data_IF_831689031810
#
_entry.id   IF_831689031810
#
_cell.length_a   1.000
_cell.length_b   1.000
_cell.length_c   1.000
_cell.angle_alpha   90.00
_cell.angle_beta   90.00
_cell.angle_gamma   90.00
#
_symmetry.space_group_name_H-M   'P 1'
#
loop_
_entity.id
_entity.type
_entity.pdbx_description
1 polymer ?
#
# COMPACT_ATOMS: atom_id res chain seq x y z
N UNK A 1 16.75 12.02 8.35
CA UNK A 1 17.53 12.26 6.75
C UNK A 1 16.51 10.69 6.00
N UNK A 2 16.16 10.33 6.86
CA UNK A 2 15.26 8.85 6.33
C UNK A 2 16.03 8.25 5.34
N UNK A 3 14.78 8.00 4.34
CA UNK A 3 15.92 6.35 3.25
C UNK A 3 16.87 7.80 2.00
N UNK A 4 16.23 9.31 2.23
CA UNK A 4 17.46 9.62 1.34
C UNK A 4 19.12 9.18 0.86
N UNK A 5 19.86 8.66 2.13
CA UNK A 5 21.45 8.37 1.55
C UNK A 5 20.83 7.15 0.92
N UNK A 6 20.10 6.14 1.40
CA UNK A 6 20.52 4.79 0.67
C UNK A 6 19.65 5.07 -1.03
N UNK A 7 18.69 5.76 -0.87
CA UNK A 7 18.25 6.03 -2.40
C UNK A 7 19.31 6.89 -3.69
N UNK A 8 19.98 8.06 -2.91
CA UNK A 8 20.97 8.35 -3.72
C UNK A 8 22.21 7.51 -3.60
N UNK A 9 22.97 6.57 -2.74
CA UNK A 9 23.82 5.84 -2.98
C UNK A 9 23.58 4.61 -4.04
N UNK A 10 22.55 4.43 -3.57
CA UNK A 10 21.68 3.40 -4.66
C UNK A 10 21.61 3.73 -5.98
N UNK A 11 21.48 5.09 -6.11
CA UNK A 11 21.37 5.74 -7.61
C UNK A 11 22.77 5.83 -8.16
N UNK A 12 23.65 6.21 -7.62
CA UNK A 12 25.09 6.23 -7.62
C UNK A 12 25.39 5.07 -8.17
N UNK A 13 25.24 4.38 -7.25
CA UNK A 13 26.18 2.91 -7.42
C UNK A 13 25.58 1.69 -8.89
N UNK A 14 24.11 1.77 -9.14
CA UNK A 14 23.37 1.44 -10.25
C UNK A 14 24.00 2.44 -11.18
N UNK A 15 24.26 3.52 -11.55
CA UNK A 15 24.31 4.44 -12.32
C UNK A 15 25.95 3.95 -13.12
N UNK A 16 26.99 3.89 -11.94
CA UNK A 16 28.46 3.27 -12.18
C UNK A 16 28.46 1.82 -12.73
N UNK A 17 27.15 0.58 -12.26
CA UNK A 17 27.40 -0.43 -13.04
C UNK A 17 26.60 -0.34 -14.34
N UNK A 18 26.27 0.71 -14.49
CA UNK A 18 25.05 0.98 -15.90
C UNK A 18 23.66 0.25 -16.37
N UNK A 19 23.21 0.02 -14.66
CA UNK A 19 22.17 -0.78 -14.39
C UNK A 19 21.46 0.58 -14.86
N UNK A 20 21.83 1.98 -14.80
CA UNK A 20 20.58 3.01 -14.72
C UNK A 20 21.10 3.89 -16.23
N UNK A 21 20.72 3.82 -17.26
CA UNK A 21 20.47 5.08 -18.20
C UNK A 21 19.71 5.58 -18.58
N UNK A 22 19.83 7.11 -19.02
CA UNK A 22 18.90 8.29 -18.78
C UNK A 22 18.53 8.73 -20.18
N UNK A 23 17.68 8.40 -20.47
CA UNK A 23 17.32 8.92 -21.92
C UNK A 23 16.17 10.35 -21.88
N UNK A 24 16.98 11.27 -21.62
CA UNK A 24 16.18 12.94 -21.38
C UNK A 24 15.65 12.55 -22.94
N UNK A 25 14.27 13.36 -22.20
CA UNK A 25 12.95 13.77 -23.67
C UNK A 25 12.43 15.06 -23.33
N UNK A 26 12.69 15.82 -24.46
CA UNK A 26 12.37 17.66 -24.07
C UNK A 26 10.91 17.91 -24.65
N UNK A 27 10.02 18.66 -23.70
CA UNK A 27 8.78 19.13 -24.09
C UNK A 27 8.14 18.91 -22.68
N UNK A 28 6.84 19.30 -23.47
CA UNK A 28 5.80 19.06 -22.74
C UNK A 28 4.52 18.17 -23.07
N UNK A 29 4.08 17.69 -21.88
CA UNK A 29 3.15 16.44 -22.18
C UNK A 29 2.31 16.20 -21.32
N UNK A 30 0.95 16.78 -22.06
CA UNK A 30 -0.82 16.95 -21.28
C UNK A 30 -1.43 15.13 -21.09
N UNK A 31 -1.42 14.39 -20.34
CA UNK A 31 -2.19 13.65 -20.37
C UNK A 31 -3.41 13.30 -21.11
N UNK A 32 -3.70 12.19 -21.77
CA UNK A 32 -5.00 12.06 -23.01
C UNK A 32 -5.86 11.70 -21.89
N UNK A 33 -6.66 12.53 -20.63
CA UNK A 33 -7.31 11.78 -20.02
C UNK A 33 -8.86 11.66 -20.70
N UNK A 34 -9.44 12.31 -21.26
CA UNK A 34 -10.52 11.46 -22.37
C UNK A 34 -10.39 10.58 -22.59
N UNK A 35 -9.48 10.38 -23.53
CA UNK A 35 -8.74 9.51 -24.56
C UNK A 35 -9.12 7.78 -23.68
N UNK A 36 -8.40 8.24 -22.34
CA UNK A 36 -7.65 7.13 -21.59
C UNK A 36 -9.36 6.84 -20.87
N UNK A 37 -9.75 7.57 -20.38
CA UNK A 37 -11.50 7.10 -19.78
C UNK A 37 -12.26 6.10 -21.33
N UNK A 38 -12.26 6.92 -22.56
CA UNK A 38 -13.34 6.25 -23.26
C UNK A 38 -12.49 5.00 -23.83
N UNK A 39 -11.11 5.03 -23.63
CA UNK A 39 -10.87 3.45 -23.96
C UNK A 39 -10.89 2.75 -22.86
N UNK A 40 -10.63 2.45 -21.65
CA UNK A 40 -10.85 1.93 -20.47
C UNK A 40 -11.84 2.20 -19.77
N UNK A 41 -12.70 3.25 -19.28
CA UNK A 41 -14.04 2.88 -18.47
C UNK A 41 -15.38 2.07 -18.86
N UNK A 42 -15.72 1.59 -18.23
CA UNK A 42 -16.81 0.26 -18.54
C UNK A 42 -17.72 1.00 -18.95
N UNK A 43 -18.44 2.35 -18.54
CA UNK A 43 -19.32 3.37 -19.35
C UNK A 43 -18.83 3.52 -20.45
N UNK A 44 -18.07 3.17 -21.36
CA UNK A 44 -17.66 3.44 -22.77
C UNK A 44 -17.27 2.11 -23.38
N UNK A 45 -16.56 1.12 -22.87
CA UNK A 45 -16.29 -0.04 -23.69
C UNK A 45 -17.02 -1.21 -23.16
N UNK A 46 -17.90 -0.76 -22.14
CA UNK A 46 -18.99 -1.75 -21.54
C UNK A 46 -18.73 -2.92 -20.50
N UNK A 47 -19.81 -3.46 -19.88
CA UNK A 47 -19.16 -4.31 -18.96
C UNK A 47 -18.40 -5.92 -18.93
N UNK A 48 -17.50 -5.87 -18.45
CA UNK A 48 -16.89 -7.45 -18.57
C UNK A 48 -17.96 -8.20 -18.53
N UNK A 49 -17.56 -9.31 -19.61
CA UNK A 49 -18.88 -11.03 -19.34
C UNK A 49 -18.35 -11.22 -17.83
N UNK A 50 -19.33 -11.80 -17.71
CA UNK A 50 -19.79 -12.76 -16.26
C UNK A 50 -18.34 -14.15 -16.55
N UNK A 51 -18.15 -14.50 -17.34
CA UNK A 51 -16.91 -15.23 -17.36
C UNK A 51 -15.30 -14.79 -16.89
N UNK A 52 -15.25 -13.85 -17.30
CA UNK A 52 -14.34 -12.68 -16.62
C UNK A 52 -14.57 -12.30 -15.32
N UNK A 53 -15.16 -12.21 -14.52
CA UNK A 53 -15.60 -12.33 -13.29
C UNK A 53 -15.38 -13.32 -12.53
N UNK A 54 -15.71 -14.07 -12.62
CA UNK A 54 -15.44 -15.46 -11.88
C UNK A 54 -14.26 -15.99 -12.24
N UNK A 55 -13.44 -15.52 -13.65
CA UNK A 55 -11.97 -15.98 -13.76
C UNK A 55 -11.07 -14.88 -12.57
N UNK A 56 -11.51 -13.77 -12.52
CA UNK A 56 -10.99 -12.51 -11.53
C UNK A 56 -11.40 -13.06 -10.09
N UNK A 57 -12.44 -13.54 -9.85
CA UNK A 57 -12.78 -14.19 -8.22
C UNK A 57 -11.55 -14.64 -7.54
N UNK A 58 -10.82 -15.34 -7.40
CA UNK A 58 -9.41 -15.69 -6.83
C UNK A 58 -8.87 -14.36 -6.49
N UNK A 59 -8.54 -13.51 -7.60
CA UNK A 59 -7.53 -12.53 -7.47
C UNK A 59 -8.39 -10.98 -6.39
N UNK A 60 -9.72 -11.68 -6.48
CA UNK A 60 -11.01 -10.24 -5.51
C UNK A 60 -10.54 -10.86 -4.11
N UNK A 61 -10.75 -12.44 -4.06
CA UNK A 61 -10.58 -13.19 -2.90
C UNK A 61 -9.19 -12.50 -2.25
N UNK A 62 -8.12 -13.23 -2.34
CA UNK A 62 -7.28 -12.73 -2.44
C UNK A 62 -6.78 -10.98 -2.20
N UNK A 63 -6.78 -10.38 -3.01
CA UNK A 63 -6.93 -8.67 -2.58
C UNK A 63 -7.84 -8.31 -1.00
N UNK A 64 -9.06 -8.58 -1.30
CA UNK A 64 -9.71 -8.54 -0.53
C UNK A 64 -9.22 -8.68 1.13
N UNK A 65 -8.54 -9.63 1.48
CA UNK A 65 -7.93 -10.41 2.64
C UNK A 65 -6.71 -9.68 3.21
N UNK A 66 -6.06 -9.12 1.86
CA UNK A 66 -4.50 -8.03 1.49
C UNK A 66 -5.44 -6.91 1.98
N UNK A 67 -6.19 -6.01 1.87
CA UNK A 67 -6.79 -5.04 1.74
C UNK A 67 -7.26 -5.00 3.74
N UNK A 68 -8.23 -6.19 3.95
CA UNK A 68 -8.57 -5.99 5.35
C UNK A 68 -7.36 -6.34 6.33
N UNK A 69 -6.63 -6.98 6.06
CA UNK A 69 -5.26 -6.64 6.51
C UNK A 69 -4.53 -5.51 6.89
N UNK A 70 -4.30 -4.77 6.08
CA UNK A 70 -3.82 -3.28 6.02
C UNK A 70 -4.61 -2.88 6.79
N UNK A 71 -5.65 -2.45 6.45
CA UNK A 71 -7.00 -2.03 7.40
C UNK A 71 -6.72 -2.20 8.79
N UNK A 72 -6.79 -3.23 9.16
CA UNK A 72 -6.21 -3.74 10.88
C UNK A 72 -4.96 -3.19 11.28
N UNK A 73 -3.74 -3.72 10.58
CA UNK A 73 -2.76 -2.89 10.80
C UNK A 73 -2.62 -1.55 11.11
N UNK A 74 -3.22 -0.42 10.07
CA UNK A 74 -3.33 0.54 10.22
C UNK A 74 -4.39 1.33 11.33
N UNK A 75 -5.47 0.45 12.10
CA UNK A 75 -6.44 0.80 12.82
C UNK A 75 -6.01 0.19 14.18
N UNK A 76 -4.63 -0.51 13.86
CA UNK A 76 -3.78 -0.85 15.46
C UNK A 76 -2.91 0.24 15.48
N UNK A 77 -2.10 0.75 14.71
CA UNK A 77 -1.34 1.53 15.12
C UNK A 77 -1.69 3.23 15.55
N UNK A 78 -3.25 3.62 15.06
CA UNK A 78 -4.02 4.29 15.11
C UNK A 78 -4.46 4.33 16.45
N UNK A 79 -4.66 3.15 17.08
CA UNK A 79 -5.30 2.99 18.83
C UNK A 79 -3.83 2.94 19.30
N UNK A 80 -2.75 2.46 18.90
CA UNK A 80 -1.29 2.88 19.51
C UNK A 80 -0.96 4.34 19.89
N UNK A 81 -1.44 4.86 18.75
CA UNK A 81 -1.17 6.78 19.16
C UNK A 81 -1.97 7.25 19.60
N UNK A 82 -3.17 6.79 19.90
CA UNK A 82 -4.31 7.47 20.78
C UNK A 82 -3.82 7.20 22.50
N UNK A 83 -3.10 6.09 22.50
CA UNK A 83 -2.82 5.41 24.15
C UNK A 83 -1.99 6.71 24.96
N UNK A 84 -1.15 7.38 23.60
CA UNK A 84 -0.11 8.92 24.32
C UNK A 84 -0.94 10.45 24.12
N UNK A 85 -2.27 10.39 23.52
CA UNK A 85 -2.61 11.62 23.95
C UNK A 85 -4.14 11.49 24.28
N UNK A 86 -4.37 12.32 25.30
CA UNK A 86 -6.24 12.29 25.72
C UNK A 86 -6.72 13.35 25.42
N UNK A 87 -6.25 14.55 25.35
CA UNK A 87 -6.82 15.80 24.66
C UNK A 87 -7.46 15.75 23.56
N UNK A 88 -7.17 14.44 22.50
CA UNK A 88 -8.03 14.59 21.25
C UNK A 88 -8.47 13.11 21.06
N UNK A 89 -9.44 13.14 20.62
CA UNK A 89 -10.06 11.26 20.61
C UNK A 89 -9.99 10.97 18.75
N UNK A 90 -9.37 10.21 18.33
CA UNK A 90 -9.32 9.73 17.05
C UNK A 90 -11.06 8.84 16.77
N UNK A 91 -11.73 9.19 15.55
CA UNK A 91 -12.71 8.28 15.49
C UNK A 91 -12.34 7.19 14.56
N UNK A 92 -11.71 6.21 15.11
CA UNK A 92 -11.57 4.92 14.95
C UNK A 92 -12.53 4.26 14.49
N UNK A 93 -13.14 4.11 13.22
CA UNK A 93 -14.09 3.01 12.98
C UNK A 93 -14.28 1.89 11.37
N UNK A 94 -13.45 1.06 11.84
CA UNK A 94 -13.30 0.08 11.42
C UNK A 94 -14.58 -0.30 10.05
N UNK A 95 -15.34 -0.40 10.50
CA UNK A 95 -16.63 -0.67 9.36
C UNK A 95 -16.67 0.40 8.05
N UNK A 96 -16.66 1.83 9.35
CA UNK A 96 -17.04 3.23 8.07
C UNK A 96 -15.68 3.33 7.44
N UNK A 97 -14.43 3.19 8.00
CA UNK A 97 -13.59 3.41 6.71
C UNK A 97 -13.41 2.08 5.74
N UNK A 98 -14.26 0.93 5.89
CA UNK A 98 -14.13 -0.28 5.10
C UNK A 98 -14.76 -0.01 3.53
N UNK A 99 -16.11 0.48 4.40
CA UNK A 99 -17.45 1.02 3.62
C UNK A 99 -16.92 2.16 2.44
N UNK A 100 -16.23 3.17 3.26
CA UNK A 100 -16.19 4.41 2.49
C UNK A 100 -14.56 3.92 1.30
N UNK A 101 -13.71 2.70 1.39
CA UNK A 101 -13.10 2.72 0.53
C UNK A 101 -13.69 1.74 -0.51
N UNK A 102 -14.67 1.02 -0.19
CA UNK A 102 -15.18 -0.24 -1.04
C UNK A 102 -16.24 0.56 -2.13
N UNK A 103 -16.88 1.69 -1.54
CA UNK A 103 -17.56 2.51 -2.81
C UNK A 103 -16.47 3.47 -3.17
N UNK A 104 -15.73 4.05 -2.74
CA UNK A 104 -15.23 5.24 -3.04
C UNK A 104 -14.01 3.78 -4.83
N UNK A 105 -13.54 2.87 -4.42
CA UNK A 105 -12.96 2.45 -5.82
C UNK A 105 -14.03 1.98 -6.54
N UNK A 106 -15.38 1.09 -5.75
CA UNK A 106 -16.38 1.21 -7.44
C UNK A 106 -16.63 2.25 -8.07
N UNK A 107 -16.93 3.52 -7.35
CA UNK A 107 -17.01 4.72 -8.32
C UNK A 107 -15.98 5.18 -9.48
N UNK A 108 -14.61 4.46 -8.68
CA UNK A 108 -13.62 5.29 -9.64
C UNK A 108 -13.29 3.85 -10.17
N UNK A 109 -13.73 2.75 -10.23
CA UNK A 109 -13.81 1.70 -11.42
C UNK A 109 -14.56 1.73 -12.03
N UNK A 110 -15.48 2.56 -12.19
CA UNK A 110 -17.04 2.69 -13.08
C UNK A 110 -16.38 4.07 -13.98
N UNK A 111 -15.62 5.31 -13.56
CA UNK A 111 -14.79 6.52 -13.99
C UNK A 111 -13.79 5.83 -14.91
N UNK A 112 -12.26 4.89 -14.18
CA UNK A 112 -11.45 4.65 -14.75
C UNK A 112 -10.56 3.67 -13.85
N UNK A 113 -11.05 2.65 -14.51
CA UNK A 113 -10.08 1.33 -13.39
C UNK A 113 -8.74 0.98 -13.70
N UNK A 114 -7.73 1.74 -14.22
CA UNK A 114 -6.24 2.30 -14.44
C UNK A 114 -5.66 3.23 -13.38
N UNK A 115 -6.78 3.72 -12.62
CA UNK A 115 -6.52 4.12 -11.22
C UNK A 115 -6.25 3.32 -9.88
N UNK A 116 -5.27 3.18 -9.46
CA UNK A 116 -4.82 2.19 -8.58
C UNK A 116 -6.10 2.34 -7.50
N UNK A 117 -6.72 1.78 -7.43
CA UNK A 117 -8.39 1.87 -6.27
C UNK A 117 -7.06 1.39 -5.03
N UNK A 118 -6.39 2.68 -4.57
CA UNK A 118 -6.09 2.67 -3.13
C UNK A 118 -6.75 1.81 -2.26
N UNK A 119 -5.82 0.62 -1.57
CA UNK A 119 -6.47 0.62 -0.39
C UNK A 119 -6.45 1.17 1.00
N UNK A 120 -6.69 0.67 2.12
CA UNK A 120 -7.77 1.96 3.03
C UNK A 120 -6.75 2.76 3.56
N UNK A 121 -5.34 2.42 3.28
CA UNK A 121 -4.42 2.68 4.37
C UNK A 121 -3.25 2.72 3.78
N UNK A 122 -2.00 3.76 3.63
CA UNK A 122 -0.91 3.15 3.01
C UNK A 122 -0.49 3.22 4.72
N UNK A 123 0.46 2.12 4.99
CA UNK A 123 0.84 1.76 6.86
C UNK A 123 1.89 2.82 6.94
N UNK A 124 2.79 2.75 5.33
CA UNK A 124 4.18 3.71 5.87
C UNK A 124 3.74 4.98 6.13
N UNK A 125 2.70 5.74 5.38
CA UNK A 125 2.34 7.34 5.82
C UNK A 125 1.65 7.50 7.23
N UNK A 126 0.40 6.15 7.74
CA UNK A 126 -0.18 6.36 8.95
C UNK A 126 1.28 6.16 9.78
N UNK A 127 2.18 4.97 10.13
CA UNK A 127 2.89 5.25 10.73
C UNK A 127 3.95 6.98 11.30
N UNK A 128 4.23 7.57 10.39
CA UNK A 128 4.78 8.61 9.98
C UNK A 128 4.04 9.73 10.83
N UNK A 129 2.62 9.86 10.58
CA UNK A 129 1.43 10.92 10.66
C UNK A 129 1.47 9.95 12.26
N UNK A 130 1.50 9.04 12.90
CA UNK A 130 1.06 8.73 14.08
C UNK A 130 2.32 9.05 15.32
N UNK A 131 3.53 8.82 14.38
CA UNK A 131 4.56 9.70 15.52
C UNK A 131 4.70 10.70 15.63
N UNK A 132 3.99 11.05 14.12
CA UNK A 132 3.95 13.22 14.97
C UNK A 132 2.41 13.49 16.13
N UNK A 133 1.62 12.75 15.82
CA UNK A 133 0.60 12.64 16.37
C UNK A 133 0.93 12.17 17.77
N UNK A 134 1.92 11.49 18.15
CA UNK A 134 2.13 11.24 19.51
C UNK A 134 3.08 12.33 20.10
N UNK A 135 3.47 13.13 19.91
CA UNK A 135 4.19 14.40 20.17
C UNK A 135 3.29 15.78 20.53
N UNK A 136 2.02 15.66 20.47
CA UNK A 136 1.14 16.85 20.49
C UNK A 136 0.66 17.22 19.35
N UNK A 137 -0.45 18.29 19.74
CA UNK A 137 -1.06 19.00 18.49
C UNK A 137 -0.39 19.69 17.97
N UNK A 138 0.86 20.58 18.79
CA UNK A 138 1.92 21.62 18.14
C UNK A 138 2.57 21.09 17.06
N UNK A 139 2.89 20.07 17.05
CA UNK A 139 3.90 19.27 16.00
C UNK A 139 3.22 18.68 14.36
N UNK A 140 1.57 18.53 15.13
CA UNK A 140 1.01 18.22 13.40
C UNK A 140 1.58 19.43 12.25
N UNK A 141 1.08 20.59 12.62
CA UNK A 141 1.73 21.37 11.33
C UNK A 141 2.91 20.89 10.61
N UNK A 142 3.64 20.76 11.50
CA UNK A 142 4.96 20.46 10.83
C UNK A 142 4.81 19.15 9.47
N UNK A 143 3.98 18.06 9.52
CA UNK A 143 3.43 17.43 8.30
C UNK A 143 3.56 18.11 7.13
N UNK A 144 2.44 18.97 7.26
CA UNK A 144 1.97 20.19 6.20
C UNK A 144 2.59 20.87 5.65
N UNK A 145 3.90 21.64 6.19
CA UNK A 145 4.64 22.34 5.60
C UNK A 145 5.50 22.20 4.78
N UNK A 146 6.05 20.63 4.90
CA UNK A 146 6.28 19.86 3.60
C UNK A 146 5.47 20.05 2.21
N UNK A 147 4.00 19.42 2.50
CA UNK A 147 3.35 19.42 1.33
C UNK A 147 2.72 20.62 1.30
N UNK A 148 2.58 21.69 1.72
CA UNK A 148 2.34 23.03 1.37
C UNK A 148 3.87 23.77 0.28
N UNK A 149 4.95 23.64 0.64
CA UNK A 149 6.16 24.12 0.27
C UNK A 149 6.66 23.53 -1.08
N UNK A 150 5.90 22.21 -1.53
CA UNK A 150 6.19 21.46 -2.58
C UNK A 150 4.66 21.86 -3.40
N UNK A 151 3.51 22.48 -3.07
CA UNK A 151 2.95 22.79 -3.91
C UNK A 151 3.14 24.06 -4.36
N UNK A 152 3.86 24.92 -3.45
CA UNK A 152 3.77 26.86 -3.61
C UNK A 152 5.44 26.67 -4.70
N UNK A 153 6.06 25.75 -4.70
CA UNK A 153 7.22 25.96 -5.48
C UNK A 153 6.78 25.75 -6.75
N UNK A 154 5.56 24.72 -7.03
CA UNK A 154 5.09 24.24 -8.39
C UNK A 154 5.73 22.90 -8.93
N UNK A 155 6.16 22.06 -8.16
CA UNK A 155 7.12 20.80 -8.33
C UNK A 155 5.95 19.98 -9.29
N UNK A 156 4.39 20.16 -8.80
CA UNK A 156 3.27 19.00 -9.10
C UNK A 156 3.47 19.52 -10.77
N UNK A 157 3.85 20.66 -11.00
CA UNK A 157 3.60 21.31 -12.48
C UNK A 157 4.68 20.36 -13.51
N UNK A 158 5.54 20.19 -12.88
CA UNK A 158 7.20 19.36 -12.99
C UNK A 158 7.02 17.64 -13.73
N UNK A 159 5.69 17.71 -13.28
CA UNK A 159 5.08 16.02 -14.00
C UNK A 159 4.69 16.21 -15.25
N UNK A 160 4.44 17.46 -16.13
CA UNK A 160 3.95 17.65 -17.18
C UNK A 160 5.25 17.98 -17.93
N UNK A 161 6.05 18.35 -17.42
CA UNK A 161 7.56 17.65 -18.06
C UNK A 161 8.23 17.34 -18.42
N UNK A 162 8.64 16.63 -19.76
CA UNK A 162 9.33 15.27 -20.40
C UNK A 162 10.99 15.00 -19.56
N UNK A 163 11.28 16.47 -19.64
CA UNK A 163 12.80 15.88 -18.99
C UNK A 163 12.66 15.41 -17.76
N UNK A 164 12.06 16.24 -16.86
CA UNK A 164 11.52 16.00 -15.48
C UNK A 164 10.91 14.55 -15.35
N UNK A 165 10.38 14.39 -16.39
CA UNK A 165 9.54 12.85 -16.21
C UNK A 165 10.40 11.67 -16.12
N UNK A 166 11.29 11.37 -17.77
CA UNK A 166 12.06 10.63 -18.22
C UNK A 166 13.86 10.88 -17.45
N UNK A 167 14.14 11.92 -16.66
CA UNK A 167 15.21 11.53 -15.73
C UNK A 167 14.55 10.64 -14.33
N UNK A 168 13.25 10.87 -14.19
CA UNK A 168 12.80 10.26 -12.75
C UNK A 168 12.71 8.62 -13.24
N UNK A 169 11.91 8.43 -14.59
CA UNK A 169 11.81 7.45 -14.63
C UNK A 169 12.76 6.14 -14.24
N UNK A 170 13.65 5.71 -14.46
CA UNK A 170 15.05 4.99 -14.09
C UNK A 170 15.17 5.29 -12.89
N UNK A 171 14.86 5.82 -12.02
CA UNK A 171 14.66 5.73 -10.76
C UNK A 171 13.76 5.51 -9.51
N UNK A 172 12.51 5.52 -10.39
CA UNK A 172 11.25 5.07 -10.23
C UNK A 172 11.45 3.05 -9.60
N UNK A 173 11.98 2.59 -10.28
CA UNK A 173 12.24 0.93 -10.24
C UNK A 173 12.95 0.88 -8.94
N UNK A 174 14.13 1.91 -8.30
CA UNK A 174 14.57 1.78 -7.14
C UNK A 174 14.10 2.48 -6.15
N UNK A 175 13.24 3.12 -5.90
CA UNK A 175 11.98 3.81 -5.10
C UNK A 175 10.92 3.25 -4.53
N UNK A 176 10.44 2.45 -5.90
CA UNK A 176 9.85 1.11 -5.42
C UNK A 176 10.04 -0.04 -4.83
N UNK A 177 11.13 -0.40 -5.48
CA UNK A 177 11.99 -1.70 -4.82
C UNK A 177 12.39 -0.74 -3.01
N UNK A 178 12.94 0.00 -2.77
CA UNK A 178 13.44 0.35 -1.60
C UNK A 178 11.84 0.60 -0.22
N UNK A 179 10.85 1.14 -0.98
CA UNK A 179 9.45 0.97 -0.45
C UNK A 179 8.78 -0.35 -0.19
N UNK A 180 9.00 -0.88 -1.15
CA UNK A 180 8.66 -2.80 -0.88
C UNK A 180 9.50 -3.32 0.07
N UNK A 181 10.76 -2.91 0.35
CA UNK A 181 11.38 -3.87 1.07
C UNK A 181 11.19 -3.10 3.14
N UNK A 182 10.44 -1.89 2.65
CA UNK A 182 10.48 -1.25 3.95
C UNK A 182 9.03 -1.67 4.28
N UNK A 183 8.38 -1.96 3.12
CA UNK A 183 7.01 -2.10 3.46
C UNK A 183 6.86 -3.78 4.18
N UNK A 184 7.52 -4.46 3.48
CA UNK A 184 7.83 -5.89 3.66
C UNK A 184 8.32 -6.20 5.24
N UNK A 185 8.88 -5.44 5.65
CA UNK A 185 9.53 -5.47 7.18
C UNK A 185 8.52 -4.93 8.08
N UNK A 186 7.98 -3.81 7.67
CA UNK A 186 6.70 -3.34 8.45
C UNK A 186 5.83 -4.30 8.54
N UNK A 187 5.26 -4.75 7.63
CA UNK A 187 4.42 -5.80 7.57
C UNK A 187 4.28 -7.31 8.06
N UNK A 188 5.73 -7.73 8.04
CA UNK A 188 6.65 -9.11 8.58
C UNK A 188 6.55 -8.89 10.45
N UNK A 189 7.11 -7.26 10.98
CA UNK A 189 6.88 -7.21 12.29
C UNK A 189 5.60 -7.03 12.80
N UNK A 190 4.72 -6.39 11.85
CA UNK A 190 2.64 -5.84 12.68
C UNK A 190 2.63 -8.11 12.66
N UNK A 191 2.78 -8.73 11.33
CA UNK A 191 2.36 -10.22 11.22
C UNK A 191 2.85 -10.97 12.51
N UNK A 192 4.36 -10.54 13.10
CA UNK A 192 4.40 -10.82 13.93
C UNK A 192 4.08 -10.77 15.26
N UNK A 193 3.66 -9.44 15.50
CA UNK A 193 3.17 -8.83 16.73
C UNK A 193 2.08 -8.93 17.27
N UNK A 194 0.72 -9.58 16.12
CA UNK A 194 -0.39 -9.67 16.36
C UNK A 194 -0.30 -11.30 17.23
N UNK A 195 0.04 -12.28 16.65
CA UNK A 195 -0.51 -13.77 17.29
C UNK A 195 0.17 -13.79 18.81
N UNK A 196 -0.35 -14.20 19.85
CA UNK A 196 -0.29 -14.28 21.02
C UNK A 196 1.05 -15.89 21.83
N UNK A 197 0.87 -16.52 20.66
CA UNK A 197 1.18 -17.91 20.51
C UNK A 197 2.07 -18.22 19.53
N UNK A 198 3.11 -19.11 20.30
CA UNK A 198 4.00 -19.74 19.15
C UNK A 198 3.58 -20.21 17.67
N UNK A 199 2.28 -21.43 17.94
CA UNK A 199 1.96 -22.04 17.14
C UNK A 199 1.02 -21.19 16.12
N UNK A 200 0.75 -19.84 16.57
CA UNK A 200 0.09 -19.19 15.52
C UNK A 200 1.57 -18.35 14.92
N UNK A 201 2.20 -17.63 15.44
CA UNK A 201 3.52 -17.44 14.70
C UNK A 201 4.16 -18.52 13.59
N UNK A 202 4.14 -19.53 14.53
CA UNK A 202 4.61 -21.05 13.07
C UNK A 202 3.46 -20.54 11.85
N UNK A 203 2.36 -20.98 12.10
CA UNK A 203 1.56 -20.56 11.27
C UNK A 203 1.52 -19.28 10.11
N UNK A 204 1.74 -18.61 10.50
CA UNK A 204 2.45 -16.89 9.75
C UNK A 204 3.21 -17.31 9.11
N UNK A 205 4.12 -17.56 9.45
CA UNK A 205 5.12 -18.11 8.82
C UNK A 205 5.55 -19.33 7.51
N UNK A 206 4.55 -20.08 7.77
CA UNK A 206 4.51 -21.26 7.09
C UNK A 206 3.82 -20.59 6.03
N UNK A 207 2.48 -20.00 6.40
CA UNK A 207 1.68 -19.12 5.44
C UNK A 207 2.85 -18.22 4.54
N UNK A 208 3.17 -17.66 4.74
CA UNK A 208 4.17 -16.72 4.27
C UNK A 208 5.57 -16.97 3.44
N UNK A 209 5.95 -18.90 3.71
CA UNK A 209 7.16 -19.63 3.06
C UNK A 209 6.08 -20.04 1.65
N UNK A 210 4.69 -20.54 1.96
CA UNK A 210 3.92 -20.97 0.77
C UNK A 210 3.69 -19.34 -0.10
N UNK A 211 3.15 -19.31 0.45
CA UNK A 211 2.99 -17.71 -0.84
C UNK A 211 4.11 -17.38 -1.60
N UNK A 212 5.68 -17.16 -0.82
CA UNK A 212 6.42 -16.90 -1.35
C UNK A 212 6.73 -18.00 -2.54
N UNK A 213 6.93 -19.16 -2.43
CA UNK A 213 7.75 -20.52 -3.16
C UNK A 213 6.95 -20.68 -4.11
N UNK A 214 5.51 -21.01 -3.61
CA UNK A 214 4.57 -21.71 -4.39
C UNK A 214 3.39 -20.28 -5.45
N UNK A 215 2.43 -20.00 -4.31
CA UNK A 215 1.45 -19.07 -4.80
C UNK A 215 0.52 -18.35 -3.97
N UNK A 216 -0.02 -17.59 -3.62
CA UNK A 216 -0.80 -17.29 -3.03
C UNK A 216 -2.20 -18.10 -2.25
N UNK A 217 -2.50 -18.51 -3.30
CA UNK A 217 -3.53 -19.92 -3.40
C UNK A 217 -3.26 -20.57 -2.12
N UNK A 218 -1.96 -21.04 -2.70
CA UNK A 218 -1.61 -22.43 -1.75
C UNK A 218 -1.06 -21.49 -0.41
N UNK A 219 -0.74 -20.72 0.28
CA UNK A 219 -0.33 -20.03 1.20
C UNK A 219 -1.82 -20.05 1.62
N UNK A 220 -2.46 -19.41 1.28
CA UNK A 220 -4.38 -19.21 1.66
C UNK A 220 -4.70 -20.71 2.57
N UNK A 221 -5.01 -21.71 1.03
CA UNK A 221 -4.98 -22.74 1.60
C UNK A 221 -4.92 -23.50 2.49
N UNK A 222 -3.40 -23.87 2.44
CA UNK A 222 -2.72 -23.85 3.62
C UNK A 222 -3.04 -23.34 5.06
N UNK A 223 -2.96 -22.01 4.89
CA UNK A 223 -3.22 -21.12 6.07
C UNK A 223 -4.29 -21.48 7.15
N UNK A 224 -5.72 -21.91 5.70
CA UNK A 224 -7.11 -22.19 6.34
C UNK A 224 -6.97 -23.30 8.00
N UNK A 225 -6.28 -24.24 6.40
CA UNK A 225 -6.05 -25.49 6.98
C UNK A 225 -5.12 -25.67 8.22
N UNK A 226 -4.60 -25.23 8.40
CA UNK A 226 -3.62 -24.88 9.32
C UNK A 226 -4.08 -24.01 10.51
N UNK A 227 -4.58 -23.52 10.65
CA UNK A 227 -5.63 -22.73 11.36
C UNK A 227 -7.05 -23.31 11.66
N UNK A 228 -7.80 -24.01 11.20
CA UNK A 228 -8.48 -25.17 11.60
C UNK A 228 -8.00 -25.98 12.85
N UNK A 229 -6.43 -26.74 12.27
CA UNK A 229 -6.24 -27.83 12.84
C UNK A 229 -5.32 -27.30 14.60
N UNK A 230 -5.30 -26.20 14.23
CA UNK A 230 -3.81 -25.34 15.18
C UNK A 230 -5.06 -25.03 16.25
N UNK A 231 -6.15 -24.33 15.87
CA UNK A 231 -7.41 -23.99 16.75
C UNK A 231 -8.16 -24.96 17.36
N UNK A 232 -8.90 -25.81 15.94
CA UNK A 232 -9.66 -27.09 16.83
C UNK A 232 -8.60 -28.29 17.61
N UNK A 233 -7.51 -28.28 17.94
CA UNK A 233 -6.94 -28.96 18.66
C UNK A 233 -6.89 -28.45 20.14
N UNK A 234 -6.91 -27.21 20.00
CA UNK A 234 -6.68 -26.32 21.08
C UNK A 234 -8.34 -25.85 22.48
N UNK A 235 -8.93 -26.17 21.64
CA UNK A 235 -10.58 -25.68 22.15
C UNK A 235 -10.82 -27.63 23.20
N UNK A 236 -10.65 -28.64 22.47
CA UNK A 236 -10.42 -30.08 22.63
C UNK A 236 -9.28 -29.93 23.97
N UNK A 237 -8.60 -29.05 24.27
CA UNK A 237 -7.50 -29.67 25.53
C UNK A 237 -7.66 -28.82 26.45
N UNK A 238 -8.73 -27.67 26.65
CA UNK A 238 -9.07 -26.51 27.10
C UNK A 238 -10.12 -27.08 27.98
#
# INVERSE_FOLDING_TARGET
LGLLPGFVTAGIVAFLLGELTFNIEWGFKIPAIISLIEKTSPIYIGLPSLQMYVDALPLVIIGYMLLFGDLVTATEVLKDAQKHRDDEKLPIDLNRSHLSVGIRNLLASLINPFFPTQGALWTGVHVVVAEQWKKGHKQMPSIFDGIGSYYLMGIPFLYFTLPFVTLMQPLMVMALTLTLILTGFACAYVAMSIPNKNSEMATALLIAFFITFYSAWVGLLIGLLLAIFVDGFEEESA
#
